data_IF_821791752113
#
_entry.id   IF_821791752113
#
_cell.length_a   1.000
_cell.length_b   1.000
_cell.length_c   1.000
_cell.angle_alpha   90.00
_cell.angle_beta   90.00
_cell.angle_gamma   90.00
#
_symmetry.space_group_name_H-M   'P 1'
#
loop_
_entity.id
_entity.type
_entity.pdbx_description
1 polymer ?
#
# COMPACT_ATOMS: atom_id res chain seq x y z
N UNK A 1 13.35 24.60 -7.60
CA UNK A 1 12.02 23.45 -6.65
C UNK A 1 11.23 24.40 -6.37
N UNK A 2 10.06 24.11 -6.57
CA UNK A 2 8.97 24.90 -5.99
C UNK A 2 8.58 24.37 -4.73
N UNK A 3 8.40 25.34 -4.12
CA UNK A 3 8.25 24.22 -2.25
C UNK A 3 6.87 24.16 -2.36
N UNK A 4 6.47 23.26 -1.99
CA UNK A 4 5.35 22.35 -1.64
C UNK A 4 4.44 24.10 -0.75
N UNK A 5 4.62 24.02 0.29
CA UNK A 5 4.24 25.85 0.04
C UNK A 5 3.41 26.58 -0.12
N UNK A 6 4.99 27.04 -1.43
CA UNK A 6 4.18 28.14 -2.27
C UNK A 6 3.53 27.53 -3.76
N UNK A 7 3.45 26.27 -3.45
CA UNK A 7 2.23 25.65 -4.72
C UNK A 7 1.03 25.60 -4.23
N UNK A 8 1.15 25.08 -2.76
CA UNK A 8 -0.54 25.34 -1.90
C UNK A 8 -0.99 26.96 -2.09
N UNK A 9 0.25 27.80 -1.96
CA UNK A 9 -0.58 29.33 -2.05
C UNK A 9 -0.43 29.45 -3.56
N UNK A 10 -0.10 29.35 -4.49
CA UNK A 10 -0.27 29.69 -5.89
C UNK A 10 -1.00 28.92 -6.37
N UNK A 11 -1.37 27.68 -6.17
CA UNK A 11 -2.89 26.66 -6.78
C UNK A 11 -3.70 26.38 -5.86
N UNK A 12 -4.01 27.78 -4.66
CA UNK A 12 -5.20 27.33 -3.60
C UNK A 12 -6.33 26.91 -4.00
N UNK A 13 -7.27 26.59 -4.64
CA UNK A 13 -8.19 26.03 -5.45
C UNK A 13 -7.91 24.44 -5.52
N UNK A 14 -6.71 24.69 -6.49
CA UNK A 14 -6.79 22.70 -6.72
C UNK A 14 -5.94 22.19 -5.72
N UNK A 15 -5.11 22.90 -4.32
CA UNK A 15 -5.00 22.35 -3.30
C UNK A 15 -5.96 22.16 -2.25
N UNK A 16 -6.76 22.86 -2.36
CA UNK A 16 -8.24 22.72 -1.84
C UNK A 16 -9.14 21.92 -2.33
N UNK A 17 -9.23 21.05 -3.43
CA UNK A 17 -9.27 19.66 -4.69
C UNK A 17 -8.66 19.32 -4.07
N UNK A 18 -7.53 19.11 -4.16
CA UNK A 18 -6.51 17.89 -3.56
C UNK A 18 -6.74 17.41 -2.01
N UNK A 19 -7.18 18.63 -0.98
CA UNK A 19 -7.31 17.84 0.55
C UNK A 19 -8.71 17.25 0.45
N UNK A 20 -10.09 17.82 -0.34
CA UNK A 20 -11.63 17.41 -0.42
C UNK A 20 -11.00 15.75 -0.80
N UNK A 21 -9.96 15.96 -2.29
CA UNK A 21 -10.44 14.49 -2.51
C UNK A 21 -9.59 13.43 -1.56
N UNK A 22 -8.48 13.87 -1.10
CA UNK A 22 -8.10 13.10 0.24
C UNK A 22 -8.80 12.38 0.90
N UNK A 23 -9.66 13.48 1.54
CA UNK A 23 -10.76 13.36 2.55
C UNK A 23 -11.84 12.11 2.26
N UNK A 24 -12.42 12.08 1.08
CA UNK A 24 -13.25 11.01 0.81
C UNK A 24 -12.24 10.21 0.59
N UNK A 25 -11.49 9.64 0.22
CA UNK A 25 -10.78 8.39 0.53
C UNK A 25 -9.94 7.70 1.64
N UNK A 26 -10.38 8.70 2.88
CA UNK A 26 -9.70 8.69 4.08
C UNK A 26 -10.75 7.39 5.01
N UNK A 27 -12.14 7.08 4.59
CA UNK A 27 -13.12 6.36 4.92
C UNK A 27 -13.06 5.28 4.30
N UNK A 28 -12.06 5.06 2.77
CA UNK A 28 -11.56 3.78 2.01
C UNK A 28 -11.01 2.92 2.75
N UNK A 29 -11.48 1.48 2.62
CA UNK A 29 -10.23 0.35 3.38
C UNK A 29 -9.19 0.34 2.08
N UNK A 30 -7.95 0.50 2.67
CA UNK A 30 -6.61 -0.31 1.52
C UNK A 30 -7.07 -1.68 1.59
N UNK A 31 -6.99 -1.87 -0.09
CA UNK A 31 -6.96 -3.03 -0.48
C UNK A 31 -6.96 -4.52 0.18
N UNK A 32 -5.32 -4.31 0.75
CA UNK A 32 -4.75 -5.21 1.20
C UNK A 32 -5.23 -5.40 3.20
N UNK A 33 -5.60 -4.31 3.40
CA UNK A 33 -6.43 -4.61 4.55
C UNK A 33 -7.54 -5.19 4.44
N UNK A 34 -8.17 -4.88 3.52
CA UNK A 34 -9.67 -5.37 3.31
C UNK A 34 -9.77 -7.03 3.14
N UNK A 35 -8.95 -7.26 2.44
CA UNK A 35 -8.49 -8.80 2.59
C UNK A 35 -7.96 -9.37 3.64
N UNK A 36 -7.14 -9.00 4.07
CA UNK A 36 -6.47 -9.42 5.77
C UNK A 36 -7.11 -9.19 6.61
N UNK A 37 -8.15 -8.15 6.46
CA UNK A 37 -8.99 -8.19 7.89
C UNK A 37 -9.84 -9.09 7.56
N UNK A 38 -10.42 -9.74 6.50
CA UNK A 38 -11.38 -11.23 6.56
C UNK A 38 -10.52 -12.31 7.85
N UNK A 39 -9.50 -12.07 8.21
CA UNK A 39 -9.13 -13.00 8.87
C UNK A 39 -9.13 -13.31 10.29
N UNK A 40 -9.73 -14.68 10.92
CA UNK A 40 -10.09 -14.39 12.22
C UNK A 40 -9.51 -14.17 13.26
N UNK A 41 -7.84 -14.55 13.34
CA UNK A 41 -6.89 -13.81 14.07
C UNK A 41 -6.63 -13.27 14.20
N UNK A 42 -5.78 -12.25 15.11
CA UNK A 42 -4.77 -10.86 14.91
C UNK A 42 -3.01 -11.51 14.13
N UNK A 43 -2.88 -12.60 14.71
CA UNK A 43 -1.80 -13.49 14.17
C UNK A 43 -2.25 -13.64 12.44
N UNK A 44 -3.45 -13.86 11.94
CA UNK A 44 -3.08 -14.03 10.53
C UNK A 44 -3.61 -13.01 10.10
N UNK A 45 -4.40 -11.93 10.68
CA UNK A 45 -4.43 -10.53 9.60
C UNK A 45 -3.34 -9.70 9.58
N UNK A 46 -2.03 -9.80 10.53
CA UNK A 46 -0.85 -9.26 10.46
C UNK A 46 -0.42 -10.35 9.54
N UNK A 47 -0.21 -11.51 9.29
CA UNK A 47 0.84 -12.51 8.55
C UNK A 47 -0.06 -12.02 7.04
N UNK A 48 -1.35 -11.90 6.53
CA UNK A 48 -2.17 -11.78 5.42
C UNK A 48 -1.47 -9.97 4.62
N UNK A 49 -1.10 -9.29 6.43
CA UNK A 49 -1.30 -8.11 5.42
C UNK A 49 0.28 -7.68 4.74
N UNK A 50 1.32 -8.41 5.66
CA UNK A 50 2.59 -8.83 5.13
C UNK A 50 2.95 -9.40 3.70
N UNK A 51 2.08 -10.52 3.27
CA UNK A 51 1.70 -11.25 2.12
C UNK A 51 1.27 -10.05 1.28
N UNK A 52 0.38 -9.66 1.39
CA UNK A 52 -0.44 -8.49 0.16
C UNK A 52 0.71 -7.58 0.03
N UNK A 53 1.41 -7.09 1.28
CA UNK A 53 2.33 -5.60 0.95
C UNK A 53 3.53 -6.48 0.43
N UNK A 54 3.92 -7.75 0.31
CA UNK A 54 5.00 -8.01 -0.79
C UNK A 54 4.40 -8.46 -2.25
N UNK A 55 3.06 -8.92 -1.84
CA UNK A 55 2.60 -9.37 -3.41
C UNK A 55 2.74 -8.13 -4.11
N UNK A 56 2.04 -6.95 -3.60
CA UNK A 56 1.72 -5.33 -4.40
C UNK A 56 2.86 -4.83 -5.14
N UNK A 57 3.18 -5.49 -6.15
CA UNK A 57 4.37 -5.05 -6.87
C UNK A 57 4.16 -5.25 -8.22
N UNK A 58 3.92 -4.67 -9.50
CA UNK A 58 3.56 -4.59 -10.90
C UNK A 58 2.24 -5.36 -10.94
N UNK A 59 1.38 -4.79 -10.53
CA UNK A 59 -0.21 -5.52 -9.97
C UNK A 59 -0.88 -4.52 -9.77
N UNK A 60 -2.00 -4.34 -10.64
CA UNK A 60 -2.89 -3.30 -9.81
C UNK A 60 -4.08 -3.66 -8.15
N UNK A 61 -4.78 -2.83 -7.95
CA UNK A 61 -5.27 -2.99 -6.56
C UNK A 61 -6.31 -3.88 -6.78
N UNK A 62 -7.04 -3.62 -8.09
CA UNK A 62 -8.28 -4.50 -8.51
C UNK A 62 -7.58 -5.91 -8.54
N UNK A 63 -6.55 -6.18 -9.29
CA UNK A 63 -5.46 -7.25 -8.80
C UNK A 63 -5.55 -8.11 -8.07
N UNK A 64 -4.18 -7.45 -7.37
CA UNK A 64 -3.96 -7.75 -5.84
C UNK A 64 -4.92 -8.19 -4.98
N UNK A 65 -6.48 -7.27 -4.61
CA UNK A 65 -7.43 -8.11 -3.92
C UNK A 65 -7.63 -9.53 -4.43
N UNK A 66 -8.05 -9.68 -5.87
CA UNK A 66 -8.60 -10.63 -6.34
C UNK A 66 -7.55 -11.83 -6.07
N UNK A 67 -6.32 -12.24 -6.62
CA UNK A 67 -5.17 -12.50 -5.94
C UNK A 67 -4.93 -13.20 -4.64
N UNK A 68 -5.38 -12.20 -3.93
CA UNK A 68 -5.74 -12.18 -2.17
C UNK A 68 -6.90 -13.03 -1.70
N UNK A 69 -7.82 -12.27 -2.27
CA UNK A 69 -9.16 -13.02 -1.71
C UNK A 69 -8.71 -15.10 -2.16
N UNK A 70 -8.39 -15.23 -3.45
CA UNK A 70 -8.10 -16.72 -3.98
C UNK A 70 -7.30 -17.38 -3.36
N UNK A 71 -6.21 -16.65 -2.38
CA UNK A 71 -5.48 -17.47 -1.61
C UNK A 71 -5.96 -17.30 -0.48
N UNK A 72 -6.51 -16.87 0.31
CA UNK A 72 -7.19 -16.82 1.57
C UNK A 72 -8.41 -17.63 1.37
N UNK A 73 -9.19 -18.00 0.23
CA UNK A 73 -10.07 -18.66 0.01
C UNK A 73 -9.76 -19.96 -0.09
N UNK A 74 -8.14 -20.66 -0.89
CA UNK A 74 -7.70 -21.35 -1.14
C UNK A 74 -6.98 -22.36 0.60
N UNK A 75 -6.47 -21.48 0.91
CA UNK A 75 -5.21 -21.35 1.76
C UNK A 75 -5.60 -20.38 3.66
N UNK A 76 -6.84 -20.52 3.57
CA UNK A 76 -7.21 -19.86 4.52
C UNK A 76 -6.60 -19.66 6.01
N UNK A 77 -6.61 -18.38 6.82
CA UNK A 77 -6.25 -18.37 8.13
C UNK A 77 -4.15 -18.60 8.73
N UNK A 78 -4.17 -20.06 9.32
CA UNK A 78 -2.70 -20.44 9.31
C UNK A 78 -2.44 -21.40 8.51
N UNK A 79 -2.68 -21.49 7.00
CA UNK A 79 -2.75 -22.03 5.89
C UNK A 79 -1.67 -21.36 5.44
N UNK A 80 -1.27 -20.40 5.38
CA UNK A 80 0.09 -19.83 5.32
C UNK A 80 1.35 -20.11 6.01
N UNK A 81 1.27 -20.43 7.33
CA UNK A 81 2.66 -20.47 7.91
C UNK A 81 2.53 -22.02 8.50
N UNK A 82 1.17 -22.75 8.80
CA UNK A 82 1.45 -23.68 9.21
C UNK A 82 1.61 -25.19 8.50
N UNK A 83 2.58 -26.30 9.01
CA UNK A 83 3.19 -27.10 7.85
C UNK A 83 2.24 -28.73 8.29
N UNK A 84 2.43 -28.98 7.01
CA UNK A 84 2.91 -29.28 5.72
C UNK A 84 2.06 -27.91 4.92
N UNK A 85 3.19 -27.04 4.19
CA UNK A 85 3.16 -25.76 3.47
C UNK A 85 2.81 -26.20 2.33
N UNK A 86 1.40 -25.52 1.20
CA UNK A 86 1.06 -25.74 0.31
C UNK A 86 2.01 -25.74 -0.49
N UNK A 87 1.55 -26.51 -1.57
CA UNK A 87 2.91 -27.12 -3.18
C UNK A 87 2.62 -25.54 -3.83
N UNK A 88 3.66 -25.60 -4.40
CA UNK A 88 3.95 -24.78 -5.31
C UNK A 88 2.79 -24.73 -6.54
N UNK A 89 2.50 -25.83 -7.31
CA UNK A 89 1.51 -26.15 -8.42
C UNK A 89 0.18 -25.84 -8.10
N UNK A 90 0.27 -26.20 -6.65
CA UNK A 90 -1.63 -25.52 -5.99
C UNK A 90 -1.46 -23.98 -5.77
N UNK A 91 -0.71 -23.16 -5.21
CA UNK A 91 -0.50 -21.70 -5.10
C UNK A 91 -0.58 -21.33 -6.58
N UNK A 92 0.14 -21.62 -7.81
CA UNK A 92 0.25 -21.47 -8.89
C UNK A 92 -1.06 -21.33 -9.56
N UNK A 93 -1.49 -22.53 -9.53
CA UNK A 93 -3.04 -23.16 -10.40
C UNK A 93 -4.04 -22.17 -9.44
N UNK A 94 -4.16 -21.55 -8.15
CA UNK A 94 -5.16 -20.15 -7.66
C UNK A 94 -4.71 -19.00 -8.34
N UNK A 95 -3.54 -18.32 -8.73
CA UNK A 95 -3.06 -17.54 -9.38
C UNK A 95 -3.57 -17.76 -10.79
N UNK A 96 -3.30 -18.58 -11.43
CA UNK A 96 -3.66 -18.70 -13.06
C UNK A 96 -5.36 -18.39 -13.22
N UNK A 97 -6.07 -19.18 -11.94
CA UNK A 97 -7.32 -18.96 -12.31
C UNK A 97 -8.12 -17.81 -12.29
N UNK A 98 -7.55 -17.00 -11.71
CA UNK A 98 -8.10 -15.26 -11.49
C UNK A 98 -7.10 -14.78 -12.37
N UNK A 99 -5.88 -14.29 -12.76
CA UNK A 99 -5.11 -13.52 -13.36
C UNK A 99 -5.76 -13.91 -14.82
N UNK A 100 -5.83 -14.93 -15.46
CA UNK A 100 -6.18 -15.53 -16.84
C UNK A 100 -5.88 -14.11 -17.65
N UNK A 101 -4.79 -14.54 -18.09
CA UNK A 101 -3.96 -13.79 -19.00
C UNK A 101 -3.23 -12.58 -18.78
N UNK A 102 -3.50 -11.80 -17.56
CA UNK A 102 -2.69 -10.63 -17.25
C UNK A 102 -1.49 -11.04 -16.75
N UNK A 103 0.23 -10.39 -17.74
CA UNK A 103 1.12 -10.77 -17.26
C UNK A 103 1.75 -10.25 -16.05
N UNK A 104 1.81 -11.08 -15.62
CA UNK A 104 2.15 -10.49 -13.91
C UNK A 104 3.88 -11.05 -13.60
N UNK A 105 4.76 -10.42 -13.75
CA UNK A 105 6.32 -10.27 -13.82
C UNK A 105 6.66 -11.35 -12.51
N UNK A 106 5.91 -11.27 -11.51
CA UNK A 106 5.79 -11.96 -10.17
C UNK A 106 5.70 -13.63 -10.07
N UNK A 107 4.40 -13.82 -10.99
CA UNK A 107 3.70 -14.93 -11.09
C UNK A 107 4.34 -16.15 -10.71
N UNK A 108 5.65 -16.40 -11.23
CA UNK A 108 6.72 -17.36 -11.14
C UNK A 108 7.02 -17.24 -9.45
N UNK A 109 7.35 -16.31 -9.03
CA UNK A 109 7.74 -16.07 -7.54
C UNK A 109 6.81 -16.12 -6.34
N UNK A 110 5.49 -16.24 -6.71
CA UNK A 110 4.39 -16.08 -5.89
C UNK A 110 4.18 -17.25 -4.87
N UNK A 111 5.20 -19.02 -5.35
CA UNK A 111 5.22 -19.54 -4.45
C UNK A 111 6.24 -19.41 -3.61
N UNK A 112 7.23 -18.66 -3.82
CA UNK A 112 9.03 -18.11 -2.95
C UNK A 112 8.14 -17.19 -1.65
N UNK A 113 7.43 -16.40 -2.39
CA UNK A 113 6.45 -15.02 -1.43
C UNK A 113 5.50 -15.70 -0.45
N UNK A 114 4.83 -16.96 -0.79
CA UNK A 114 4.29 -17.56 0.11
C UNK A 114 4.75 -18.19 1.32
N UNK A 115 5.61 -18.63 0.89
CA UNK A 115 6.13 -20.00 1.71
C UNK A 115 8.08 -18.95 2.50
N UNK A 116 8.15 -17.67 1.87
CA UNK A 116 8.78 -17.00 2.80
C UNK A 116 8.41 -16.51 3.95
N UNK A 117 7.10 -15.35 3.35
CA UNK A 117 5.76 -15.04 4.58
C UNK A 117 5.58 -16.25 5.39
N UNK A 118 5.59 -17.37 5.32
CA UNK A 118 5.54 -18.35 6.22
C UNK A 118 6.53 -18.75 6.93
N UNK A 119 7.58 -18.77 6.49
CA UNK A 119 8.79 -19.09 7.02
C UNK A 119 9.01 -17.30 8.10
N UNK A 120 8.76 -16.53 7.97
CA UNK A 120 8.92 -15.19 8.93
C UNK A 120 7.96 -15.85 10.08
N UNK A 121 6.11 -15.67 9.78
CA UNK A 121 5.09 -16.37 10.70
C UNK A 121 6.14 -17.45 11.88
N UNK A 122 6.56 -18.53 10.92
CA UNK A 122 7.18 -19.73 12.22
C UNK A 122 8.33 -19.35 12.95
N UNK A 123 8.99 -18.22 12.15
CA UNK A 123 10.34 -17.89 12.71
C UNK A 123 10.08 -17.15 14.07
N UNK A 124 8.86 -16.17 14.39
CA UNK A 124 8.79 -15.51 15.18
C UNK A 124 7.69 -16.18 15.90
N UNK A 125 6.97 -17.42 16.31
CA UNK A 125 6.26 -18.44 16.47
C UNK A 125 7.04 -19.30 17.57
N UNK A 126 8.46 -19.39 17.88
CA UNK A 126 9.00 -20.13 17.85
C UNK A 126 9.28 -20.42 19.20
N UNK A 127 9.25 -19.19 20.28
CA UNK A 127 9.51 -19.04 21.67
C UNK A 127 8.21 -18.29 22.01
N UNK A 128 7.08 -18.99 22.33
CA UNK A 128 5.86 -18.80 22.47
C UNK A 128 5.91 -17.03 22.21
N UNK A 129 6.10 -16.29 21.55
CA UNK A 129 5.58 -15.20 20.75
C UNK A 129 5.11 -15.19 19.75
N UNK A 130 3.78 -14.65 19.71
CA UNK A 130 2.76 -14.32 18.61
C UNK A 130 3.25 -13.29 17.98
N UNK A 131 3.12 -13.25 16.45
CA UNK A 131 3.37 -11.78 15.68
C UNK A 131 2.02 -10.51 16.43
N UNK A 132 1.19 -10.52 16.99
CA UNK A 132 0.87 -9.49 17.90
C UNK A 132 2.02 -8.93 19.09
N UNK A 133 2.46 -9.51 19.88
CA UNK A 133 3.59 -9.86 20.57
C UNK A 133 4.53 -9.54 20.35
N UNK A 134 5.30 -9.99 18.74
CA UNK A 134 6.37 -9.35 18.41
C UNK A 134 6.11 -7.62 17.95
N UNK A 135 4.87 -7.75 17.34
CA UNK A 135 4.61 -6.39 16.82
C UNK A 135 4.68 -5.36 18.52
N UNK A 136 4.02 -5.39 19.04
CA UNK A 136 4.07 -4.64 20.93
C UNK A 136 5.31 -4.63 21.14
N UNK A 137 6.23 -5.78 21.15
CA UNK A 137 7.79 -5.68 21.64
C UNK A 137 8.66 -4.75 20.76
N UNK A 138 8.13 -4.45 19.30
CA UNK A 138 9.44 -3.49 18.64
C UNK A 138 9.64 -2.17 18.14
N UNK A 139 9.91 -1.93 17.78
CA UNK A 139 10.12 -0.33 17.09
C UNK A 139 9.59 -0.28 15.77
N UNK A 140 9.54 0.56 15.13
CA UNK A 140 9.47 0.79 13.67
C UNK A 140 10.56 0.23 12.79
N UNK A 141 11.71 0.93 13.34
CA UNK A 141 13.03 0.18 12.74
C UNK A 141 13.53 -1.18 12.88
N UNK A 142 13.29 -1.81 13.99
CA UNK A 142 13.44 -3.44 14.52
C UNK A 142 12.47 -3.85 13.92
N UNK A 143 10.87 -3.74 13.15
CA UNK A 143 10.04 -4.38 12.58
C UNK A 143 10.66 -3.91 10.78
N UNK A 144 10.99 -2.84 10.24
CA UNK A 144 11.69 -2.66 9.32
C UNK A 144 12.93 -3.57 8.75
N UNK A 145 13.69 -3.81 9.74
CA UNK A 145 14.70 -5.38 9.50
C UNK A 145 13.90 -6.79 10.02
N UNK A 146 13.44 -7.01 10.77
CA UNK A 146 12.72 -8.44 11.13
C UNK A 146 12.01 -8.24 9.37
N UNK A 147 11.08 -7.50 9.21
CA UNK A 147 10.51 -7.25 7.88
C UNK A 147 11.54 -7.96 6.44
N UNK A 148 12.62 -7.55 6.67
CA UNK A 148 13.97 -8.11 5.93
C UNK A 148 14.16 -9.89 5.72
N UNK A 149 13.75 -10.39 6.60
CA UNK A 149 13.69 -12.02 6.68
C UNK A 149 12.73 -12.68 5.94
N UNK A 150 11.76 -11.57 5.24
CA UNK A 150 11.38 -12.12 4.22
C UNK A 150 11.82 -11.56 2.74
N UNK A 151 11.96 -12.98 2.21
CA UNK A 151 13.03 -12.93 0.87
C UNK A 151 12.83 -11.68 -0.10
N UNK A 152 11.73 -11.57 -0.49
CA UNK A 152 10.70 -10.61 -1.39
C UNK A 152 10.14 -9.23 -1.10
N UNK A 153 10.84 -8.72 0.36
CA UNK A 153 10.85 -7.52 1.13
C UNK A 153 11.29 -6.38 0.14
N UNK A 154 12.53 -6.97 -0.46
CA UNK A 154 13.50 -6.37 -0.71
C UNK A 154 14.58 -5.73 -0.60
N UNK A 155 15.46 -5.55 -1.31
CA UNK A 155 17.31 -5.67 -0.43
C UNK A 155 18.18 -4.35 -0.38
N UNK A 156 17.20 -2.85 -1.34
CA UNK A 156 17.94 -1.71 -1.30
C UNK A 156 17.41 -0.83 0.23
N UNK A 157 18.22 0.16 0.40
CA UNK A 157 17.57 1.25 0.88
C UNK A 157 17.61 2.19 0.10
N UNK A 158 15.97 3.18 0.46
CA UNK A 158 14.82 2.48 1.89
C UNK A 158 13.91 1.17 0.82
N UNK A 159 13.89 0.29 1.84
CA UNK A 159 12.62 -0.56 1.45
C UNK A 159 11.07 -0.69 1.19
N UNK A 160 10.47 -0.25 0.44
CA UNK A 160 9.11 0.48 0.21
C UNK A 160 8.34 -0.45 0.54
N UNK A 161 8.67 -1.55 0.86
CA UNK A 161 7.20 -2.69 0.63
C UNK A 161 7.21 -3.15 2.22
N UNK A 162 8.77 -3.25 2.99
CA UNK A 162 8.66 -2.92 4.67
C UNK A 162 8.09 -1.56 4.98
N UNK A 163 8.30 -0.30 4.33
CA UNK A 163 7.24 0.54 4.92
C UNK A 163 6.38 1.02 5.03
N UNK A 164 5.69 0.46 3.72
CA UNK A 164 4.12 -0.13 2.96
C UNK A 164 3.82 -0.77 4.15
N UNK A 165 4.31 -2.33 4.57
CA UNK A 165 4.26 -3.13 5.47
C UNK A 165 3.61 -1.84 6.91
N UNK A 166 4.59 -1.49 7.63
CA UNK A 166 4.51 -0.79 8.76
C UNK A 166 3.81 -0.07 9.27
N UNK A 167 3.23 0.71 8.09
CA UNK A 167 2.10 1.75 8.02
C UNK A 167 0.69 1.17 7.95
N UNK A 168 0.83 0.41 6.95
CA UNK A 168 -0.53 -0.74 7.65
C UNK A 168 -0.76 -1.70 8.44
N UNK A 169 0.44 -2.00 9.45
CA UNK A 169 0.34 -2.54 10.69
C UNK A 169 -0.34 -1.64 11.30
N UNK A 170 0.31 -0.46 11.70
CA UNK A 170 0.17 0.39 12.98
C UNK A 170 -1.08 1.70 12.79
N UNK A 171 -1.26 1.84 11.07
CA UNK A 171 -2.21 2.78 10.83
C UNK A 171 -3.66 2.39 11.85
N UNK A 172 -4.22 3.20 12.13
CA UNK A 172 -5.86 2.79 12.38
C UNK A 172 -6.70 2.27 11.18
N UNK A 173 -7.40 1.44 11.97
CA UNK A 173 -8.54 1.41 10.32
C UNK A 173 -9.20 2.88 9.76
N UNK A 174 -9.71 3.09 8.72
CA UNK A 174 -9.30 1.84 7.96
C UNK A 174 -8.24 1.47 6.58
N UNK A 175 -6.94 2.33 7.29
CA UNK A 175 -5.96 2.03 6.34
C UNK A 175 -4.84 1.24 6.81
N UNK A 176 -4.87 0.60 8.20
CA UNK A 176 -3.93 0.20 9.00
C UNK A 176 -5.39 -1.39 9.90
N UNK A 177 -4.05 -2.05 10.63
CA UNK A 177 -4.56 -2.70 11.98
C UNK A 177 -4.68 -1.99 13.04
N UNK A 178 -4.37 -0.79 13.09
CA UNK A 178 -4.56 -0.21 14.43
C UNK A 178 -3.19 -1.24 15.51
N UNK A 179 -2.51 -1.24 15.11
CA UNK A 179 -1.59 -2.05 16.28
C UNK A 179 -0.34 -1.14 16.67
N UNK A 180 -0.34 -1.36 17.99
CA UNK A 180 0.59 -1.13 19.11
C UNK A 180 2.12 -1.09 18.78
N UNK A 181 2.97 -0.47 18.80
CA UNK A 181 3.92 -0.85 18.34
C UNK A 181 4.88 0.05 19.69
N UNK A 182 6.19 -0.64 19.88
CA UNK A 182 7.30 0.40 20.88
C UNK A 182 7.21 2.00 19.76
N UNK A 183 7.30 2.85 21.28
CA UNK A 183 8.02 4.02 20.32
C UNK A 183 8.99 4.55 19.89
N UNK A 184 9.25 4.50 18.65
CA UNK A 184 9.92 4.88 17.55
C UNK A 184 10.40 6.09 17.27
N UNK A 185 12.14 6.74 17.39
CA UNK A 185 12.18 8.25 17.26
C UNK A 185 12.08 8.38 15.93
N UNK A 186 12.40 6.98 14.97
CA UNK A 186 12.20 7.25 13.86
C UNK A 186 11.86 6.60 12.93
N UNK A 187 10.53 7.00 12.27
CA UNK A 187 9.52 6.11 11.32
C UNK A 187 10.12 6.33 9.89
N UNK A 188 10.09 5.00 9.57
CA UNK A 188 10.49 5.28 7.57
C UNK A 188 9.89 5.59 6.82
N UNK A 189 9.88 6.45 6.19
CA UNK A 189 9.57 7.59 4.89
C UNK A 189 8.30 6.70 4.55
N UNK A 190 7.08 7.77 4.60
CA UNK A 190 5.56 7.09 3.98
C UNK A 190 5.98 6.73 2.36
N UNK A 191 5.46 5.57 2.16
CA UNK A 191 5.95 4.81 0.51
C UNK A 191 5.51 6.26 -0.69
N UNK A 192 6.01 5.89 -1.32
CA UNK A 192 5.36 6.59 -2.44
C UNK A 192 4.50 5.60 -3.67
N UNK A 193 3.30 5.66 -3.30
CA UNK A 193 2.59 4.50 -4.53
C UNK A 193 2.25 5.04 -6.01
N UNK A 194 1.77 4.37 -7.03
CA UNK A 194 1.84 5.12 -8.10
C UNK A 194 0.73 5.99 -8.11
N UNK A 195 -0.61 5.60 -7.43
CA UNK A 195 -1.31 6.95 -7.54
C UNK A 195 -0.74 8.14 -7.14
N UNK A 196 0.00 8.09 -6.07
CA UNK A 196 0.98 9.57 -5.61
C UNK A 196 2.14 10.12 -6.86
N UNK A 197 2.79 9.34 -7.20
CA UNK A 197 3.62 9.77 -8.46
C UNK A 197 2.73 10.34 -9.70
N UNK A 198 1.43 9.66 -10.12
CA UNK A 198 0.90 10.59 -11.08
C UNK A 198 0.23 11.40 -10.49
N UNK A 199 0.06 11.70 -9.06
CA UNK A 199 -0.61 13.20 -8.62
C UNK A 199 0.46 13.50 -8.70
N UNK A 200 1.41 13.88 -7.94
CA UNK A 200 2.58 14.33 -8.19
C UNK A 200 3.15 15.24 -9.17
N UNK A 201 3.07 13.85 -10.37
CA UNK A 201 3.48 14.66 -11.97
C UNK A 201 2.61 15.06 -12.63
N UNK A 202 1.40 15.38 -12.67
CA UNK A 202 0.32 16.14 -13.56
C UNK A 202 -0.56 16.76 -12.90
N UNK A 203 -0.66 17.11 -11.51
CA UNK A 203 -1.45 18.34 -10.49
C UNK A 203 -0.63 18.70 -9.73
N UNK A 204 0.12 17.72 -8.62
CA UNK A 204 1.08 18.00 -7.65
C UNK A 204 2.26 19.22 -8.42
N UNK A 205 3.18 19.78 -7.08
CA UNK A 205 4.33 20.68 -7.52
C UNK A 205 5.34 20.03 -8.41
N UNK A 206 5.62 18.81 -8.31
CA UNK A 206 6.26 17.67 -9.84
C UNK A 206 6.04 18.37 -11.29
N UNK A 207 4.23 18.59 -11.57
CA UNK A 207 4.11 19.12 -12.85
C UNK A 207 5.32 20.48 -13.34
N UNK A 208 5.63 21.02 -12.20
CA UNK A 208 6.38 22.13 -12.88
C UNK A 208 7.96 22.03 -12.96
N UNK A 209 8.53 20.90 -12.53
CA UNK A 209 10.06 20.33 -12.21
C UNK A 209 10.04 19.34 -13.10
N UNK A 210 8.98 18.83 -14.00
CA UNK A 210 9.50 17.46 -14.89
C UNK A 210 9.30 16.78 -13.70
N UNK A 211 8.82 15.91 -12.98
CA UNK A 211 8.99 15.03 -11.92
C UNK A 211 9.28 13.83 -12.57
N UNK A 212 9.48 13.25 -13.88
CA UNK A 212 9.65 12.44 -14.53
C UNK A 212 11.64 12.19 -13.89
N UNK A 213 11.93 13.13 -14.50
CA UNK A 213 13.78 13.32 -14.48
C UNK A 213 14.25 13.74 -13.02
N UNK A 214 13.30 13.73 -12.04
CA UNK A 214 13.51 13.77 -10.59
C UNK A 214 14.47 12.38 -10.39
N UNK A 215 15.38 12.71 -9.32
CA UNK A 215 15.91 11.51 -8.49
C UNK A 215 14.99 10.68 -7.48
N UNK A 216 14.98 9.50 -7.57
CA UNK A 216 14.49 8.87 -6.33
C UNK A 216 14.21 9.73 -4.94
N UNK A 217 15.44 10.20 -4.16
CA UNK A 217 15.25 10.56 -3.10
C UNK A 217 14.41 12.00 -3.49
N UNK A 218 14.63 12.64 -4.19
CA UNK A 218 13.78 14.01 -4.80
C UNK A 218 12.50 14.11 -4.70
N UNK A 219 12.25 12.88 -5.38
CA UNK A 219 10.72 12.80 -5.48
C UNK A 219 10.10 12.19 -4.01
N UNK A 220 10.96 11.44 -3.37
CA UNK A 220 10.15 10.94 -1.75
C UNK A 220 10.10 12.00 -1.40
N UNK A 221 11.19 13.16 -0.72
CA UNK A 221 11.03 14.07 -0.39
C UNK A 221 9.98 15.04 -1.09
N UNK A 222 9.62 15.71 -1.75
CA UNK A 222 8.73 16.19 -2.50
C UNK A 222 7.30 15.26 -2.33
N UNK A 223 7.35 14.34 -2.39
CA UNK A 223 6.31 13.19 -1.73
C UNK A 223 5.99 13.53 -0.13
N UNK A 224 7.14 13.46 0.88
CA UNK A 224 6.77 13.75 2.45
C UNK A 224 6.19 15.43 2.50
N UNK A 225 6.34 16.35 1.67
CA UNK A 225 6.28 17.65 2.40
C UNK A 225 4.85 18.25 1.44
N UNK A 226 4.67 17.10 0.68
CA UNK A 226 2.70 17.33 -0.09
C UNK A 226 2.04 16.13 1.28
N UNK A 227 2.67 15.16 1.54
CA UNK A 227 1.65 14.71 2.61
C UNK A 227 1.36 15.65 3.80
N UNK A 228 2.43 16.06 4.42
CA UNK A 228 2.55 16.98 5.43
C UNK A 228 1.79 18.09 5.61
N UNK A 229 1.95 19.29 4.32
CA UNK A 229 1.18 20.21 3.81
C UNK A 229 -0.32 19.72 3.85
N UNK A 230 -0.98 18.37 3.35
CA UNK A 230 -2.28 18.26 3.35
C UNK A 230 -2.95 17.61 4.01
N UNK A 231 -2.03 17.05 5.57
CA UNK A 231 -2.48 16.64 6.08
C UNK A 231 -1.26 16.38 7.28
N UNK A 232 -1.16 17.71 8.10
CA UNK A 232 -0.24 18.22 8.95
C UNK A 232 -0.01 17.09 10.42
N UNK A 233 -1.19 16.72 10.84
CA UNK A 233 -1.63 15.57 12.47
C UNK A 233 -1.28 14.58 11.40
N UNK A 234 -1.58 14.09 10.62
CA UNK A 234 -2.01 12.87 9.78
C UNK A 234 -1.34 12.24 8.33
N UNK A 235 0.18 12.74 8.36
CA UNK A 235 0.65 13.00 6.75
C UNK A 235 -0.06 11.07 5.62
N UNK A 236 0.12 10.29 6.46
CA UNK A 236 -0.40 8.67 6.10
C UNK A 236 -2.18 9.08 5.04
N UNK A 237 -2.61 10.00 6.31
CA UNK A 237 -3.93 10.07 5.30
C UNK A 237 -3.79 10.58 3.88
N UNK A 238 -3.26 11.72 3.44
CA UNK A 238 -2.97 12.12 2.49
C UNK A 238 -2.36 11.12 1.51
N UNK A 239 -1.31 10.40 1.82
CA UNK A 239 -0.32 9.33 1.49
C UNK A 239 -1.62 7.98 0.51
N UNK A 240 -2.77 7.57 1.66
CA UNK A 240 -3.51 6.42 1.72
C UNK A 240 -4.52 7.78 0.69
N UNK A 241 -5.40 8.34 0.50
CA UNK A 241 -5.93 9.10 -0.58
C UNK A 241 -5.41 9.57 -1.68
N UNK A 242 -4.48 10.26 -1.72
CA UNK A 242 -3.81 9.90 -3.20
C UNK A 242 -3.41 8.69 -3.57
N UNK A 243 -2.99 7.09 -2.73
CA UNK A 243 -3.00 6.39 -3.40
C UNK A 243 -3.93 5.59 -5.00
N UNK A 244 -5.24 6.24 -4.71
CA UNK A 244 -6.29 5.82 -5.69
C UNK A 244 -6.29 6.59 -6.33
N UNK A 245 -5.52 7.75 -6.86
CA UNK A 245 -5.41 8.30 -8.01
C UNK A 245 -4.96 8.19 -9.26
N UNK A 246 -5.97 7.87 -10.05
CA UNK A 246 -5.83 7.27 -11.29
C UNK A 246 -5.09 6.06 -11.50
N UNK A 247 -5.57 5.37 -10.47
CA UNK A 247 -5.19 3.90 -10.19
C UNK A 247 -6.08 3.02 -10.77
N UNK A 248 -5.66 1.72 -11.48
CA UNK A 248 -6.60 1.28 -12.38
C UNK A 248 -8.19 -0.05 -11.39
N UNK A 249 -8.92 1.07 -11.85
CA UNK A 249 -10.14 0.03 -11.15
C UNK A 249 -11.08 -0.59 -12.00
N UNK A 250 -12.41 -1.09 -11.74
CA UNK A 250 -13.05 -2.14 -12.48
C UNK A 250 -13.71 -1.45 -14.05
N UNK A 251 -14.11 -0.30 -14.35
CA UNK A 251 -14.29 0.29 -15.32
C UNK A 251 -13.14 1.40 -16.21
N UNK A 252 -12.55 1.73 -15.35
CA UNK A 252 -11.03 2.12 -15.54
C UNK A 252 -10.11 2.77 -14.47
N UNK A 253 -10.20 3.69 -13.69
CA UNK A 253 -10.16 4.44 -12.60
C UNK A 253 -10.85 4.20 -11.19
N UNK A 254 -10.07 3.53 -10.42
CA UNK A 254 -10.76 3.55 -9.01
C UNK A 254 -11.55 5.25 -8.48
N UNK A 255 -10.98 6.30 -8.89
CA UNK A 255 -11.23 7.33 -8.30
C UNK A 255 -13.30 7.61 -9.34
N UNK A 256 -13.31 7.11 -10.48
CA UNK A 256 -14.37 6.61 -10.71
C UNK A 256 -15.33 5.84 -10.71
N UNK A 257 -14.65 4.35 -10.02
CA UNK A 257 -15.51 3.61 -9.45
C UNK A 257 -16.57 4.53 -8.17
N UNK A 258 -15.30 5.25 -7.37
CA UNK A 258 -15.70 5.52 -5.87
C UNK A 258 -16.69 6.87 -5.99
N UNK A 259 -16.70 7.80 -7.33
CA UNK A 259 -17.57 8.89 -7.63
C UNK A 259 -18.56 8.37 -8.60
N UNK A 260 -18.49 7.67 -8.82
CA UNK A 260 -19.47 7.08 -10.41
C UNK A 260 -19.40 8.02 -11.40
N UNK A 261 -19.55 9.52 -11.70
CA UNK A 261 -19.34 10.37 -12.51
C UNK A 261 -18.16 11.34 -12.18
N UNK A 262 -17.23 11.56 -13.46
CA UNK A 262 -16.16 12.44 -13.17
C UNK A 262 -16.50 13.76 -12.74
N UNK A 263 -17.86 14.67 -12.88
CA UNK A 263 -18.10 15.71 -12.86
C UNK A 263 -17.84 15.80 -10.81
N UNK A 264 -18.28 14.94 -10.15
CA UNK A 264 -18.17 14.68 -8.84
C UNK A 264 -17.00 14.64 -8.01
N UNK A 265 -16.10 14.39 -8.69
CA UNK A 265 -14.37 14.26 -8.03
C UNK A 265 -14.37 15.89 -7.57
N UNK A 266 -13.55 16.11 -6.60
CA UNK A 266 -12.74 17.32 -6.30
C UNK A 266 -11.97 17.54 -7.88
N UNK A 267 -11.36 16.72 -7.82
CA UNK A 267 -10.28 17.17 -9.23
C UNK A 267 -10.79 17.37 -10.15
N UNK A 268 -12.26 17.25 -10.65
CA UNK A 268 -12.64 17.16 -11.98
C UNK A 268 -12.14 18.21 -13.15
N UNK A 269 -11.96 19.45 -12.29
CA UNK A 269 -11.88 20.69 -13.21
C UNK A 269 -10.35 20.74 -13.81
N UNK A 270 -9.64 19.62 -12.83
CA UNK A 270 -8.21 20.38 -13.15
C UNK A 270 -7.36 18.69 -13.71
N UNK A 271 -8.48 17.51 -14.02
CA UNK A 271 -8.16 16.59 -14.36
C UNK A 271 -8.11 16.22 -16.05
N UNK A 272 -6.95 16.42 -16.42
CA UNK A 272 -7.17 15.84 -17.96
C UNK A 272 -7.43 14.70 -18.43
N UNK A 273 -7.74 13.94 -17.31
CA UNK A 273 -8.55 12.18 -17.80
C UNK A 273 -10.20 12.27 -17.57
N UNK A 274 -10.29 13.27 -17.12
CA UNK A 274 -12.35 13.26 -16.83
C UNK A 274 -12.82 13.51 -18.62
N UNK A 275 -13.67 12.61 -18.51
CA UNK A 275 -14.26 12.45 -19.14
C UNK A 275 -14.99 13.83 -19.36
N UNK A 276 -15.33 14.54 -20.19
CA UNK A 276 -15.83 15.72 -20.42
C UNK A 276 -17.17 14.89 -21.05
N UNK A 277 -18.68 15.01 -20.40
CA UNK A 277 -19.94 14.47 -21.36
C UNK A 277 -20.62 15.72 -21.31
#
# INVERSE_FOLDING_TARGET
>A
MISVKRFAQSEAALFKATQDFVQSFAEVTDPIIFISGKAKSVQAKIAWTILGSTLFQGISYTDVMKLMGALYNAFPEEKLWTLPVPKEEDILAVADQILQGTSWSLREHLPGIFWSVGSFVRHHQKDGRDLPQWATERTAEEIWRDLGEVYFMGKGKPRPKAAATIYRLISPAPLGLGLTIQNSPKMPPIPLSMGVRRYLSILGPGKYEKFSELTPDEKNKMAQDVFHELSSKTPNVAAHGLQFFLESGTKEFICRDHYKVCSKCPLYEYCKYAIQK
#
